data_IF_852782251519
#
_entry.id   IF_852782251519
#
_cell.length_a   1.000
_cell.length_b   1.000
_cell.length_c   1.000
_cell.angle_alpha   90.00
_cell.angle_beta   90.00
_cell.angle_gamma   90.00
#
_symmetry.space_group_name_H-M   'P 1'
#
loop_
_entity.id
_entity.type
_entity.pdbx_description
1 polymer ?
#
# COMPACT_ATOMS: atom_id res chain seq x y z
N UNK A 1 10.19 -10.93 -1.77
CA UNK A 1 9.20 -9.80 -1.29
C UNK A 1 7.64 -9.57 -0.50
N UNK A 2 7.95 -10.67 0.45
CA UNK A 2 6.68 -11.67 0.72
C UNK A 2 6.62 -10.61 2.40
N UNK A 3 6.92 -9.62 2.34
CA UNK A 3 6.29 -8.74 4.16
C UNK A 3 4.95 -8.20 3.67
N UNK A 4 4.67 -7.48 1.94
CA UNK A 4 3.06 -7.11 2.30
C UNK A 4 2.18 -8.05 2.39
N UNK A 5 2.28 -9.41 1.46
CA UNK A 5 1.06 -10.30 1.54
C UNK A 5 1.03 -11.33 3.02
N UNK A 6 1.82 -10.60 4.13
CA UNK A 6 1.75 -11.42 5.17
C UNK A 6 0.46 -10.97 6.13
N UNK A 7 0.12 -9.55 6.24
CA UNK A 7 -0.64 -8.36 6.45
C UNK A 7 -2.47 -9.33 6.52
N UNK A 8 -2.79 -9.69 6.07
CA UNK A 8 -4.00 -10.10 5.81
C UNK A 8 -4.28 -11.73 5.64
N UNK A 9 -3.37 -12.59 6.18
CA UNK A 9 -3.24 -14.10 6.51
C UNK A 9 -3.42 -14.77 7.97
N UNK A 10 -4.38 -13.87 8.75
CA UNK A 10 -4.60 -15.07 9.84
C UNK A 10 -5.90 -15.51 9.57
N UNK A 11 -6.72 -14.98 8.38
CA UNK A 11 -8.45 -15.99 7.81
C UNK A 11 -8.19 -16.83 7.33
N UNK A 12 -8.29 -18.36 6.77
CA UNK A 12 -8.36 -18.86 5.96
C UNK A 12 -7.60 -18.21 4.54
N UNK A 13 -6.76 -19.42 4.07
CA UNK A 13 -6.08 -19.48 2.48
C UNK A 13 -6.49 -19.06 1.67
N UNK A 14 -8.18 -19.54 1.89
CA UNK A 14 -9.23 -19.90 0.64
C UNK A 14 -10.08 -17.95 0.39
N UNK A 15 -9.63 -17.54 1.49
CA UNK A 15 -10.00 -15.86 1.25
C UNK A 15 -9.52 -14.48 1.25
N UNK A 16 -8.48 -14.85 0.65
CA UNK A 16 -7.21 -13.79 0.19
C UNK A 16 -8.23 -12.86 -0.66
N UNK A 17 -8.48 -11.88 -0.33
CA UNK A 17 -8.82 -10.43 -1.30
C UNK A 17 -8.08 -10.50 -2.37
N UNK A 18 -7.71 -10.51 -3.94
CA UNK A 18 -7.12 -10.11 -4.75
C UNK A 18 -7.43 -8.47 -5.06
N UNK A 19 -6.89 -8.19 -3.92
CA UNK A 19 -6.68 -6.63 -3.86
C UNK A 19 -5.61 -6.01 -4.76
N UNK A 20 -5.91 -5.42 -5.62
CA UNK A 20 -4.57 -4.80 -6.55
C UNK A 20 -4.41 -3.31 -6.17
N UNK A 21 -3.26 -2.88 -6.03
CA UNK A 21 -3.24 -1.61 -5.22
C UNK A 21 -1.99 -1.05 -6.02
N UNK A 22 -2.64 0.24 -7.21
CA UNK A 22 -1.36 0.54 -8.32
C UNK A 22 -0.94 1.86 -7.83
N UNK A 23 0.11 1.45 -8.01
CA UNK A 23 1.48 2.44 -7.31
C UNK A 23 1.44 3.60 -8.03
N UNK A 24 1.25 3.94 -9.28
CA UNK A 24 1.37 4.76 -10.45
C UNK A 24 0.50 5.43 -9.51
N UNK A 25 -0.54 5.34 -10.07
CA UNK A 25 -2.10 6.50 -9.13
C UNK A 25 -1.72 6.47 -7.79
N UNK A 26 -1.02 5.54 -6.77
CA UNK A 26 -0.54 6.67 -5.64
C UNK A 26 0.54 7.46 -5.40
N UNK A 27 1.39 7.42 -6.76
CA UNK A 27 2.19 8.42 -6.98
C UNK A 27 2.10 9.85 -7.29
N UNK A 28 0.66 9.66 -8.05
CA UNK A 28 -0.22 11.12 -8.52
C UNK A 28 -0.68 11.87 -7.27
N UNK A 29 -1.39 11.08 -6.80
CA UNK A 29 -1.63 11.38 -5.33
C UNK A 29 -0.84 12.11 -4.17
N UNK A 30 -1.41 13.14 -3.44
CA UNK A 30 -1.28 13.87 -2.49
C UNK A 30 -1.08 12.77 -1.40
N UNK A 31 -0.26 13.29 -0.32
CA UNK A 31 0.55 12.40 0.65
C UNK A 31 -1.04 11.99 1.52
N UNK A 32 -1.91 13.07 1.74
CA UNK A 32 -3.32 13.07 2.44
C UNK A 32 -4.27 12.08 2.06
N UNK A 33 -4.45 12.25 0.19
CA UNK A 33 -5.09 11.13 -0.22
C UNK A 33 -4.46 9.72 -0.11
N UNK A 34 -3.38 9.54 -0.61
CA UNK A 34 -2.62 8.18 -0.19
C UNK A 34 -3.22 7.16 0.74
N UNK A 35 -3.37 8.07 2.22
CA UNK A 35 -3.54 7.34 3.25
C UNK A 35 -5.47 7.16 2.70
N UNK A 36 -5.98 8.32 2.69
CA UNK A 36 -7.51 7.67 2.42
C UNK A 36 -7.42 6.40 1.55
N UNK A 37 -6.94 6.25 0.15
CA UNK A 37 -7.56 5.21 -0.49
C UNK A 37 -6.96 4.21 -0.26
N UNK A 38 -5.55 4.18 0.94
CA UNK A 38 -5.33 2.88 1.26
C UNK A 38 -6.10 1.91 2.39
N UNK A 39 -6.92 3.09 2.89
CA UNK A 39 -7.83 2.94 4.09
C UNK A 39 -8.92 2.24 4.01
N UNK A 40 -9.36 2.95 2.35
CA UNK A 40 -10.62 2.14 1.81
C UNK A 40 -10.53 0.50 0.73
N UNK A 41 -9.09 0.93 -0.05
CA UNK A 41 -8.82 -0.69 0.15
C UNK A 41 -8.72 -1.62 0.90
N UNK A 42 -7.94 -1.28 1.99
CA UNK A 42 -7.84 -2.35 3.03
C UNK A 42 -8.99 -2.14 4.37
N UNK A 43 -10.70 -1.66 3.99
CA UNK A 43 -11.68 -1.29 4.59
C UNK A 43 -11.93 -2.78 4.83
N UNK A 44 -11.87 -3.95 4.44
CA UNK A 44 -12.44 -5.11 4.18
C UNK A 44 -11.66 -6.44 5.01
N UNK A 45 -10.20 -5.48 4.79
CA UNK A 45 -9.11 -6.58 5.52
C UNK A 45 -9.36 -5.96 7.17
N UNK A 46 -10.10 -6.81 8.01
CA UNK A 46 -10.45 -7.09 9.33
C UNK A 46 -8.77 -6.67 10.25
N UNK A 47 -8.13 -6.49 10.18
CA UNK A 47 -6.52 -6.51 10.70
C UNK A 47 -6.52 -4.92 10.70
N UNK A 48 -5.26 -4.82 11.62
CA UNK A 48 -5.08 -3.29 11.78
C UNK A 48 -3.83 -3.03 11.12
N UNK A 49 -4.49 -2.19 9.62
CA UNK A 49 -4.14 -1.65 8.78
C UNK A 49 -2.96 -0.88 8.65
N UNK A 50 -3.10 0.09 9.91
CA UNK A 50 -2.20 1.16 9.86
C UNK A 50 -0.76 1.43 9.88
N UNK A 51 -0.10 0.20 10.12
CA UNK A 51 1.83 0.07 10.59
C UNK A 51 1.57 -0.46 8.40
N UNK A 52 0.74 -1.23 8.20
CA UNK A 52 1.26 -1.30 6.55
C UNK A 52 0.68 -0.45 6.03
N UNK A 53 -0.49 0.32 6.01
CA UNK A 53 -0.46 2.03 5.36
C UNK A 53 0.91 2.85 5.74
N UNK A 54 1.56 2.83 7.12
CA UNK A 54 2.40 3.91 6.91
C UNK A 54 3.20 3.08 6.33
N UNK A 55 4.01 1.60 6.75
CA UNK A 55 5.05 1.28 5.49
C UNK A 55 5.21 1.20 3.73
N UNK A 56 3.64 1.22 3.75
CA UNK A 56 3.88 1.72 2.32
C UNK A 56 3.98 2.62 1.72
N UNK A 57 3.36 3.89 2.64
CA UNK A 57 3.38 5.10 2.04
C UNK A 57 5.34 5.75 2.63
N UNK A 58 5.91 5.08 3.52
CA UNK A 58 6.98 4.87 3.88
C UNK A 58 8.13 4.53 2.17
N UNK A 59 7.39 3.50 1.37
CA UNK A 59 8.11 3.34 0.36
C UNK A 59 7.63 3.72 -0.89
N UNK A 60 6.25 4.14 -1.21
CA UNK A 60 5.90 5.19 -2.38
C UNK A 60 7.02 6.84 -1.82
N UNK A 61 6.87 6.99 -0.62
CA UNK A 61 7.41 8.21 -0.52
C UNK A 61 9.04 7.91 -1.22
N UNK A 62 9.67 7.11 -0.70
CA UNK A 62 11.60 6.64 -1.26
C UNK A 62 11.27 6.50 -3.03
N UNK A 63 9.97 6.32 -3.25
CA UNK A 63 9.85 5.56 -4.68
C UNK A 63 9.98 6.91 -5.52
N UNK A 64 9.12 7.91 -5.11
CA UNK A 64 8.81 9.79 -5.54
C UNK A 64 10.34 10.30 -5.40
N UNK A 65 11.10 10.12 -4.87
CA UNK A 65 12.51 10.95 -4.59
C UNK A 65 13.41 9.62 -5.69
N UNK A 66 13.58 8.80 -6.06
CA UNK A 66 14.19 8.10 -6.76
C UNK A 66 13.98 8.05 -8.15
N UNK A 67 12.28 8.46 -8.44
CA UNK A 67 12.05 8.70 -9.90
C UNK A 67 12.42 9.93 -10.53
N UNK A 68 12.45 10.90 -9.64
CA UNK A 68 13.09 12.39 -10.18
C UNK A 68 14.71 12.37 -10.22
N UNK A 69 15.03 11.18 -9.93
CA UNK A 69 17.37 10.81 -10.29
C UNK A 69 16.70 10.35 -11.88
N UNK A 70 16.02 9.78 -11.97
CA UNK A 70 16.40 8.83 -13.88
C UNK A 70 16.22 9.40 -14.56
N UNK A 71 15.44 11.53 -14.20
CA UNK A 71 15.75 11.73 -15.57
C UNK A 71 17.16 12.23 -15.44
N UNK A 72 18.44 12.06 -15.92
CA UNK A 72 19.85 12.85 -16.21
C UNK A 72 20.36 11.93 -16.70
#
# INVERSE_FOLDING_TARGET
MDSIAKCCLVYKEEDIPELEIDIDELLELPDADQRSKLQELLQECGKPKEDFINGLLYRIKGLRKMSGSLRK
#
